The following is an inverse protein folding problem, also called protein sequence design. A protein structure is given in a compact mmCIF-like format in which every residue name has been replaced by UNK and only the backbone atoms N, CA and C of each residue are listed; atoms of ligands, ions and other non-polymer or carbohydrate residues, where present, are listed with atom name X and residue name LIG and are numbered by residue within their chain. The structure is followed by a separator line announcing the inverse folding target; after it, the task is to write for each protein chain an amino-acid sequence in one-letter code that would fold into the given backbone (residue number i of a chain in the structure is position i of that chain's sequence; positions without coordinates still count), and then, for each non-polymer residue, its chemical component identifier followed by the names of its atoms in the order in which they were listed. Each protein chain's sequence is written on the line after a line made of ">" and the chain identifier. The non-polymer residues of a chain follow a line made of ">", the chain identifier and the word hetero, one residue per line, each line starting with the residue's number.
data_IF_706056982446
#
_entry.id   IF_706056982446
#
_cell.length_a   1.000
_cell.length_b   1.000
_cell.length_c   1.000
_cell.angle_alpha   90.00
_cell.angle_beta   90.00
_cell.angle_gamma   90.00
#
_symmetry.space_group_name_H-M   'P 1'
#
loop_
_entity.id
_entity.type
_entity.pdbx_description
1 polymer ?
#
# COMPACT_ATOMS: atom_id res chain seq x y z
N UNK A 1 -66.12 -57.67 16.87
CA UNK A 1 -66.40 -58.40 15.61
C UNK A 1 -66.38 -56.72 14.33
N UNK A 2 -65.95 -57.14 13.84
CA UNK A 2 -64.81 -55.78 13.33
C UNK A 2 -65.49 -54.69 12.11
N UNK A 3 -65.14 -53.56 12.11
CA UNK A 3 -63.90 -53.38 10.89
C UNK A 3 -63.32 -51.59 11.24
N UNK A 4 -61.95 -51.56 12.28
CA UNK A 4 -61.22 -50.71 11.88
C UNK A 4 -61.12 -50.45 10.24
N UNK A 5 -60.50 -49.21 9.88
CA UNK A 5 -59.86 -48.94 9.10
C UNK A 5 -59.61 -47.27 9.43
N UNK A 6 -58.42 -46.89 10.08
CA UNK A 6 -56.88 -47.05 9.46
C UNK A 6 -56.43 -46.22 8.48
N UNK A 7 -56.39 -44.91 8.44
CA UNK A 7 -55.02 -44.21 7.85
C UNK A 7 -55.17 -43.92 6.15
N UNK A 8 -55.04 -43.27 6.24
CA UNK A 8 -54.43 -42.36 4.93
C UNK A 8 -54.00 -41.31 5.36
N UNK A 9 -52.64 -40.71 6.34
CA UNK A 9 -51.49 -39.93 5.21
C UNK A 9 -51.37 -38.71 6.03
N UNK A 10 -50.98 -37.72 6.66
CA UNK A 10 -50.16 -36.86 6.87
C UNK A 10 -49.05 -36.75 6.17
N UNK A 11 -49.07 -36.05 5.26
CA UNK A 11 -47.44 -35.67 4.26
C UNK A 11 -48.02 -34.46 3.57
N UNK A 12 -47.73 -33.08 4.13
CA UNK A 12 -47.05 -31.86 3.83
C UNK A 12 -46.55 -31.00 5.03
N UNK A 13 -45.84 -31.75 5.44
CA UNK A 13 -44.79 -30.62 6.24
C UNK A 13 -43.27 -31.12 5.92
N UNK A 14 -42.59 -31.26 5.12
CA UNK A 14 -41.18 -31.29 4.18
C UNK A 14 -40.77 -30.58 3.30
N UNK A 15 -41.04 -29.22 3.47
CA UNK A 15 -40.30 -28.14 2.70
C UNK A 15 -39.28 -26.84 3.04
N UNK A 16 -39.56 -27.05 4.58
CA UNK A 16 -38.37 -25.93 5.66
C UNK A 16 -37.61 -26.81 6.53
N UNK A 17 -36.58 -28.31 5.45
CA UNK A 17 -35.70 -28.65 5.80
C UNK A 17 -34.50 -27.96 4.81
N UNK A 18 -34.24 -27.02 5.25
CA UNK A 18 -33.20 -26.44 4.22
C UNK A 18 -32.03 -27.49 4.99
N UNK A 19 -30.96 -28.01 4.78
CA UNK A 19 -30.20 -28.70 5.45
C UNK A 19 -28.88 -27.21 5.64
N UNK A 20 -28.77 -27.20 6.76
CA UNK A 20 -27.62 -26.64 7.35
C UNK A 20 -26.37 -27.48 7.18
N UNK A 21 -26.52 -27.93 6.34
CA UNK A 21 -25.17 -29.01 6.23
C UNK A 21 -24.13 -28.37 5.60
N UNK A 22 -22.67 -28.32 6.77
CA UNK A 22 -21.70 -28.10 6.50
C UNK A 22 -21.07 -26.23 6.36
N UNK A 23 -21.67 -25.37 7.50
CA UNK A 23 -20.48 -24.53 7.44
C UNK A 23 -18.97 -26.22 8.25
N UNK A 24 -18.58 -26.53 7.54
CA UNK A 24 -17.34 -27.25 7.37
C UNK A 24 -16.08 -26.89 8.44
N UNK A 25 -16.58 -27.55 9.59
CA UNK A 25 -15.78 -26.43 10.53
C UNK A 25 -13.87 -27.25 9.95
N UNK A 26 -13.69 -26.60 8.97
CA UNK A 26 -12.20 -27.19 8.25
C UNK A 26 -11.20 -27.06 8.49
N UNK A 27 -11.17 -26.40 10.08
CA UNK A 27 -9.69 -25.83 10.65
C UNK A 27 -10.31 -26.38 12.02
N UNK A 28 -9.53 -27.09 12.56
CA UNK A 28 -9.46 -27.94 13.81
C UNK A 28 -8.78 -26.88 15.38
N UNK A 29 -8.05 -26.28 14.81
CA UNK A 29 -6.79 -25.35 15.51
C UNK A 29 -7.19 -24.07 15.57
N UNK A 30 -7.76 -23.63 16.36
CA UNK A 30 -7.99 -22.17 16.84
C UNK A 30 -7.03 -21.03 17.12
N UNK A 31 -6.02 -20.78 15.61
CA UNK A 31 -4.85 -20.07 15.86
C UNK A 31 -5.31 -18.70 14.86
N UNK A 32 -5.07 -16.84 15.40
CA UNK A 32 -4.80 -16.06 14.82
C UNK A 32 -4.89 -16.31 13.98
N UNK A 33 -4.09 -17.25 12.72
CA UNK A 33 -3.33 -17.24 11.74
C UNK A 33 -4.54 -18.05 11.07
N UNK A 34 -5.02 -19.48 11.54
CA UNK A 34 -6.02 -19.92 11.42
C UNK A 34 -7.24 -19.27 10.96
N UNK A 35 -7.85 -18.17 11.73
CA UNK A 35 -8.95 -17.39 11.48
C UNK A 35 -8.59 -15.99 10.18
N UNK A 36 -7.43 -15.94 10.18
CA UNK A 36 -6.96 -15.15 8.77
C UNK A 36 -7.35 -15.66 7.85
N UNK A 37 -6.82 -16.86 7.67
CA UNK A 37 -6.81 -18.04 6.39
C UNK A 37 -8.79 -18.27 6.36
N UNK A 38 -9.44 -18.57 7.85
CA UNK A 38 -10.59 -18.47 7.90
C UNK A 38 -11.53 -17.82 7.11
N UNK A 39 -11.75 -16.10 7.68
CA UNK A 39 -12.06 -15.53 7.46
C UNK A 39 -11.68 -15.20 6.00
N UNK A 40 -10.47 -15.33 5.17
CA UNK A 40 -10.46 -14.78 3.81
C UNK A 40 -11.09 -15.76 2.77
N UNK A 41 -11.90 -17.01 2.91
CA UNK A 41 -11.78 -17.69 2.14
C UNK A 41 -13.83 -17.54 2.48
N UNK A 42 -13.89 -17.04 3.39
CA UNK A 42 -15.64 -16.51 3.92
C UNK A 42 -15.49 -15.24 3.46
N UNK A 43 -14.47 -14.91 3.19
CA UNK A 43 -14.63 -13.19 1.87
C UNK A 43 -14.63 -12.18 3.11
N UNK A 44 -14.88 -12.42 4.22
CA UNK A 44 -14.29 -11.90 5.11
C UNK A 44 -12.77 -11.02 5.56
N UNK A 45 -12.50 -10.11 4.49
CA UNK A 45 -11.17 -9.61 4.46
C UNK A 45 -10.75 -8.54 5.59
N UNK A 46 -11.75 -7.87 5.79
CA UNK A 46 -11.58 -6.92 7.33
C UNK A 46 -11.08 -7.94 8.49
N UNK A 47 -11.96 -9.32 9.01
CA UNK A 47 -11.63 -10.01 9.69
C UNK A 47 -10.61 -10.51 9.41
N UNK A 48 -10.27 -11.15 8.18
CA UNK A 48 -9.03 -11.69 7.95
C UNK A 48 -7.52 -10.61 8.22
N UNK A 49 -7.69 -9.33 8.04
CA UNK A 49 -6.90 -8.96 8.04
C UNK A 49 -6.43 -8.02 9.54
N UNK A 50 -7.47 -8.41 10.06
CA UNK A 50 -7.62 -8.00 11.61
C UNK A 50 -6.86 -9.37 12.74
N UNK A 51 -6.95 -10.70 11.83
CA UNK A 51 -6.52 -11.69 12.60
C UNK A 51 -4.97 -11.58 11.60
N UNK A 52 -4.70 -11.33 10.72
CA UNK A 52 -3.52 -11.30 10.38
C UNK A 52 -2.26 -10.46 11.37
N UNK A 53 -3.03 -9.00 12.04
CA UNK A 53 -2.28 -8.10 12.73
C UNK A 53 -2.17 -8.89 13.87
N UNK A 54 -3.45 -9.10 14.37
CA UNK A 54 -3.32 -10.21 15.68
C UNK A 54 -1.83 -10.94 15.42
N UNK A 55 -1.74 -11.87 14.56
CA UNK A 55 -0.58 -12.68 14.85
C UNK A 55 0.94 -12.22 14.29
N UNK A 56 0.99 -11.07 13.54
CA UNK A 56 1.85 -10.34 14.01
C UNK A 56 2.56 -10.06 15.43
N UNK A 57 1.82 -9.03 16.35
CA UNK A 57 1.69 -9.19 17.45
C UNK A 57 2.45 -9.69 18.22
N UNK A 58 1.93 -11.41 17.88
CA UNK A 58 2.26 -12.51 18.65
C UNK A 58 4.40 -12.56 18.72
N UNK A 59 4.61 -11.63 17.54
CA UNK A 59 6.01 -12.02 17.00
C UNK A 59 6.29 -12.97 16.20
N UNK A 60 5.82 -13.46 14.95
CA UNK A 60 6.19 -14.80 14.64
C UNK A 60 7.75 -14.71 14.13
N UNK A 61 8.07 -16.23 14.23
CA UNK A 61 9.49 -16.24 13.66
C UNK A 61 9.15 -16.38 11.97
N UNK A 62 10.54 -16.43 11.67
CA UNK A 62 10.24 -15.92 10.26
C UNK A 62 10.00 -16.74 8.79
N UNK A 63 10.10 -17.99 9.05
CA UNK A 63 8.63 -18.87 8.19
C UNK A 63 7.53 -18.72 7.80
N UNK A 64 7.26 -18.32 9.15
CA UNK A 64 5.51 -17.57 9.81
C UNK A 64 5.31 -16.11 9.21
N UNK A 65 6.39 -15.27 9.74
CA UNK A 65 6.27 -13.92 8.48
C UNK A 65 6.50 -13.79 6.87
N UNK A 66 6.42 -14.70 6.49
CA UNK A 66 7.03 -15.35 4.94
C UNK A 66 5.10 -15.79 4.54
N UNK A 67 4.76 -16.79 5.49
CA UNK A 67 3.33 -16.86 5.08
C UNK A 67 2.40 -15.87 5.32
N UNK A 68 2.40 -14.82 6.60
CA UNK A 68 1.61 -13.55 6.52
C UNK A 68 1.62 -13.39 4.86
N UNK A 69 3.37 -12.51 4.89
CA UNK A 69 3.23 -11.48 3.05
C UNK A 69 1.93 -12.11 1.97
N UNK A 70 2.71 -13.61 2.36
CA UNK A 70 1.93 -14.38 1.42
C UNK A 70 0.32 -14.63 1.32
N UNK A 71 -0.16 -14.28 2.36
CA UNK A 71 -1.70 -14.47 2.91
C UNK A 71 -2.28 -13.11 2.88
N UNK A 72 -1.66 -12.19 2.94
CA UNK A 72 -1.47 -10.32 2.36
C UNK A 72 -1.66 -10.34 0.84
N UNK A 73 -0.80 -10.92 0.43
CA UNK A 73 -1.20 -11.25 -1.02
C UNK A 73 -2.28 -11.55 -1.90
N UNK A 74 -2.70 -12.27 -1.23
CA UNK A 74 -3.97 -13.20 -1.43
C UNK A 74 -5.07 -12.57 -1.10
N UNK A 75 -5.11 -11.85 -0.30
CA UNK A 75 -6.36 -10.75 0.65
C UNK A 75 -5.78 -9.68 -0.73
N UNK A 76 -5.00 -9.12 -0.98
CA UNK A 76 -5.12 -8.04 -1.36
C UNK A 76 -5.53 -8.33 -3.17
N UNK A 77 -5.73 -9.77 -3.73
CA UNK A 77 -6.04 -10.16 -5.06
C UNK A 77 -7.85 -9.98 -5.46
N UNK A 78 -8.47 -9.71 -3.65
CA UNK A 78 -9.87 -9.58 -4.41
C UNK A 78 -10.07 -8.20 -4.00
N UNK A 79 -9.95 -7.10 -3.56
CA UNK A 79 -9.86 -5.74 -3.74
C UNK A 79 -8.96 -4.87 -4.04
N UNK A 80 -7.84 -5.16 -4.00
CA UNK A 80 -6.48 -4.18 -3.48
C UNK A 80 -6.60 -3.73 -2.21
N UNK A 81 -7.40 -4.01 -1.17
CA UNK A 81 -6.70 -4.12 0.62
C UNK A 81 -8.00 -2.91 0.65
N UNK A 82 -8.91 -2.46 -0.13
CA UNK A 82 -9.75 -1.45 0.24
C UNK A 82 -11.07 -1.61 1.12
N UNK A 83 -11.23 -3.17 1.77
CA UNK A 83 -11.78 -3.61 2.39
C UNK A 83 -11.63 -4.12 4.22
N UNK A 84 -10.06 -4.14 4.17
CA UNK A 84 -9.30 -4.19 5.43
C UNK A 84 -8.88 -3.51 6.30
N UNK A 85 -9.87 -2.61 6.59
CA UNK A 85 -10.63 -1.64 7.46
C UNK A 85 -11.71 -0.53 7.14
N UNK A 86 -12.67 -0.81 7.79
CA UNK A 86 -13.89 0.15 7.43
C UNK A 86 -13.63 1.53 9.15
N UNK A 87 -12.92 1.67 9.40
CA UNK A 87 -13.19 2.52 10.34
C UNK A 87 -13.13 4.18 10.08
N UNK A 88 -12.72 4.52 8.60
CA UNK A 88 -12.97 5.98 8.32
C UNK A 88 -12.12 6.53 8.81
N UNK A 89 -12.11 7.89 8.04
CA UNK A 89 -11.03 9.06 8.70
C UNK A 89 -11.63 10.09 9.86
N UNK A 90 -11.37 10.40 10.63
CA UNK A 90 -12.33 11.48 11.75
C UNK A 90 -12.02 12.05 10.63
N UNK A 91 -13.39 13.75 10.82
CA UNK A 91 -13.48 14.98 10.17
C UNK A 91 -11.89 15.51 9.50
N UNK A 92 -11.31 15.96 10.27
CA UNK A 92 -10.36 16.41 9.85
C UNK A 92 -8.81 15.71 9.76
N UNK A 93 -9.11 14.61 8.95
CA UNK A 93 -8.06 13.63 8.41
C UNK A 93 -8.58 13.53 6.62
N UNK A 94 -7.92 13.75 5.46
CA UNK A 94 -8.42 13.64 4.65
C UNK A 94 -7.87 12.33 3.62
N UNK A 95 -6.58 12.14 4.12
CA UNK A 95 -5.71 10.91 3.23
C UNK A 95 -4.09 11.28 3.99
N UNK A 96 -4.18 9.97 3.89
CA UNK A 96 -3.22 9.08 4.78
C UNK A 96 -2.34 8.38 3.60
N UNK A 97 -1.11 8.40 3.02
CA UNK A 97 0.17 7.78 2.54
C UNK A 97 1.33 7.27 3.00
N UNK A 98 1.59 6.23 3.12
CA UNK A 98 3.20 5.73 3.31
C UNK A 98 3.58 5.10 2.23
N UNK A 99 4.57 6.02 0.87
CA UNK A 99 5.79 5.59 -0.03
C UNK A 99 6.30 5.40 0.72
N UNK A 100 6.88 3.86 -0.03
CA UNK A 100 8.40 3.26 -0.35
C UNK A 100 9.04 3.32 -1.18
N UNK A 101 10.38 4.18 -1.55
CA UNK A 101 11.37 4.32 -2.50
C UNK A 101 12.06 3.38 -2.35
N UNK A 102 12.41 2.72 -3.64
CA UNK A 102 14.02 2.56 -4.11
C UNK A 102 14.44 3.36 -4.91
N UNK A 103 15.15 4.05 -5.09
CA UNK A 103 15.89 4.95 -5.34
C UNK A 103 17.65 4.85 -6.36
N UNK A 104 17.78 4.75 -7.71
CA UNK A 104 18.57 3.89 -8.21
C UNK A 104 19.20 5.37 -8.23
N UNK A 105 20.80 5.67 -8.48
CA UNK A 105 21.88 6.50 -8.92
C UNK A 105 23.19 6.10 -9.90
N UNK A 106 23.39 5.93 -10.63
CA UNK A 106 24.88 5.42 -10.95
C UNK A 106 25.69 5.18 -9.64
N UNK A 107 25.98 3.81 -9.62
CA UNK A 107 26.84 2.82 -8.67
C UNK A 107 26.51 3.36 -7.15
N UNK A 108 24.94 4.07 -6.80
CA UNK A 108 24.58 4.29 -5.56
C UNK A 108 22.91 3.59 -5.24
N UNK A 109 22.55 2.79 -4.24
CA UNK A 109 21.20 2.47 -4.53
C UNK A 109 20.47 2.83 -3.10
N UNK A 110 19.73 3.57 -2.72
CA UNK A 110 19.02 4.16 -1.45
C UNK A 110 17.64 3.89 -1.46
N UNK A 111 16.92 3.21 -0.45
CA UNK A 111 15.69 3.31 -0.18
C UNK A 111 15.31 4.77 1.19
N UNK A 112 14.15 4.82 0.39
CA UNK A 112 13.48 6.26 1.52
C UNK A 112 12.13 5.81 1.58
N UNK A 113 11.74 6.04 2.85
CA UNK A 113 10.13 6.05 3.49
C UNK A 113 9.45 7.57 3.65
N UNK A 114 8.51 7.61 3.40
CA UNK A 114 7.76 8.96 3.24
C UNK A 114 6.48 8.49 4.07
N UNK A 115 5.74 9.45 4.81
CA UNK A 115 4.30 9.67 5.32
C UNK A 115 3.80 11.48 4.27
N UNK A 116 2.78 11.02 3.99
CA UNK A 116 1.99 11.91 3.08
C UNK A 116 0.50 11.69 3.76
N UNK A 117 0.52 13.26 4.73
CA UNK A 117 -0.65 13.49 5.26
C UNK A 117 -1.74 14.77 4.29
N UNK A 118 -2.83 14.73 3.97
CA UNK A 118 -3.43 15.88 4.02
C UNK A 118 -4.82 16.31 5.11
N UNK A 119 -4.60 16.64 5.62
CA UNK A 119 -5.96 17.11 6.87
C UNK A 119 -6.02 18.76 6.91
N UNK A 120 -7.43 18.56 7.41
CA UNK A 120 -8.66 20.43 7.70
C UNK A 120 -7.52 20.72 8.82
N UNK A 121 -7.18 20.28 9.64
CA UNK A 121 -5.87 20.63 10.57
C UNK A 121 -4.92 20.94 11.02
N UNK A 122 -4.51 21.82 11.41
CA UNK A 122 -2.86 21.64 11.88
C UNK A 122 -2.01 20.43 12.74
N UNK A 123 -1.80 19.45 11.76
CA UNK A 123 -1.31 18.56 12.97
C UNK A 123 -0.28 19.14 13.66
N UNK A 124 0.10 18.24 14.72
CA UNK A 124 1.34 18.52 15.86
C UNK A 124 2.37 17.18 15.90
N UNK A 125 1.44 15.90 15.40
CA UNK A 125 2.21 14.89 15.70
C UNK A 125 2.17 13.92 14.49
N UNK A 126 3.25 13.41 13.81
CA UNK A 126 3.28 12.79 12.78
C UNK A 126 4.23 11.46 13.15
N UNK A 127 3.67 10.35 13.33
CA UNK A 127 5.24 9.32 13.68
C UNK A 127 4.45 8.00 13.34
N UNK A 128 5.38 6.95 13.40
CA UNK A 128 5.43 6.49 12.64
C UNK A 128 6.28 4.61 13.26
N UNK A 129 5.68 3.96 13.94
CA UNK A 129 6.93 3.01 14.82
C UNK A 129 6.35 1.53 14.28
N UNK A 130 7.76 0.56 13.76
CA UNK A 130 7.25 -0.26 13.75
C UNK A 130 7.30 -1.38 15.17
N UNK A 131 6.21 -2.11 14.72
CA UNK A 131 6.12 -3.23 16.17
C UNK A 131 6.91 -3.79 16.76
N UNK A 132 7.35 -4.38 17.85
CA UNK A 132 6.87 -3.41 19.18
C UNK A 132 7.00 -1.84 19.10
N UNK A 133 8.01 -1.52 19.05
CA UNK A 133 8.65 -0.23 19.50
C UNK A 133 9.58 0.42 19.55
N UNK A 134 9.98 0.16 17.55
CA UNK A 134 10.83 0.69 17.26
C UNK A 134 10.39 2.28 16.25
N UNK A 135 11.10 3.19 16.79
CA UNK A 135 10.64 4.26 16.18
C UNK A 135 11.53 4.82 14.53
N UNK A 136 10.22 4.88 13.71
CA UNK A 136 11.18 4.81 12.43
C UNK A 136 10.80 6.56 11.52
N UNK A 137 9.81 6.99 12.23
CA UNK A 137 9.69 8.15 11.75
C UNK A 137 8.83 8.94 12.98
N UNK A 138 9.33 10.21 13.01
CA UNK A 138 9.06 11.08 14.20
C UNK A 138 8.90 12.42 13.25
N UNK A 139 8.91 13.34 14.64
CA UNK A 139 8.61 14.86 14.06
C UNK A 139 9.41 15.57 13.29
N UNK A 140 10.33 15.21 13.52
CA UNK A 140 11.80 15.89 12.97
C UNK A 140 11.78 15.19 11.40
N UNK A 141 12.26 16.63 10.50
CA UNK A 141 12.02 16.43 9.36
C UNK A 141 10.26 16.87 8.80
N UNK A 142 9.80 17.03 9.79
CA UNK A 142 8.19 17.18 9.18
C UNK A 142 8.32 18.61 8.37
N UNK A 143 8.02 18.79 7.25
CA UNK A 143 7.31 19.40 6.12
C UNK A 143 6.18 19.78 5.99
N UNK A 144 5.40 21.32 5.75
CA UNK A 144 4.55 21.33 6.36
C UNK A 144 3.86 22.67 5.10
N UNK A 145 2.88 22.38 4.30
CA UNK A 145 2.71 23.34 3.52
C UNK A 145 1.47 23.08 3.45
N UNK A 146 0.90 24.95 3.35
CA UNK A 146 -0.97 24.63 3.20
C UNK A 146 -1.17 25.10 1.69
N UNK A 147 -2.00 24.45 0.96
CA UNK A 147 -2.57 24.81 0.25
C UNK A 147 -4.09 25.37 0.28
N UNK A 148 -4.46 25.83 -0.72
CA UNK A 148 -5.81 27.10 -0.58
C UNK A 148 -7.09 26.13 0.58
N UNK A 149 -6.93 25.15 0.85
CA UNK A 149 -7.98 24.43 1.14
C UNK A 149 -7.75 23.50 2.62
N UNK A 150 -6.48 22.87 2.51
CA UNK A 150 -5.98 21.73 3.36
C UNK A 150 -4.35 22.28 3.55
N UNK A 151 -4.18 21.42 4.95
CA UNK A 151 -2.55 21.23 5.30
C UNK A 151 -1.94 20.35 4.42
N UNK A 152 -1.08 20.03 3.81
CA UNK A 152 -0.14 19.23 3.48
C UNK A 152 1.27 18.82 4.53
N UNK A 153 1.10 17.80 4.87
CA UNK A 153 2.36 17.16 5.68
C UNK A 153 3.13 16.15 4.72
N UNK A 154 4.43 16.40 4.91
CA UNK A 154 5.49 15.46 4.36
C UNK A 154 6.43 14.91 5.42
N UNK A 155 6.36 13.64 5.72
CA UNK A 155 7.88 13.19 6.59
C UNK A 155 8.73 12.47 5.78
N UNK A 156 10.05 12.22 6.04
CA UNK A 156 10.56 10.88 5.47
C UNK A 156 12.06 10.86 6.20
N UNK A 157 12.24 9.64 6.11
CA UNK A 157 13.73 8.76 6.17
C UNK A 157 14.67 8.29 5.34
N UNK A 158 15.61 8.64 4.95
CA UNK A 158 16.60 7.72 4.33
C UNK A 158 17.40 6.76 4.88
N UNK A 159 17.40 5.43 4.42
CA UNK A 159 17.80 4.22 4.89
C UNK A 159 18.52 3.65 3.83
N UNK A 160 19.57 2.78 5.04
CA UNK A 160 20.73 2.07 4.27
C UNK A 160 19.90 0.77 3.52
N UNK A 161 19.02 0.37 3.48
CA UNK A 161 18.12 -1.03 3.37
C UNK A 161 17.00 -1.19 3.16
N UNK A 162 15.84 -1.61 2.42
CA UNK A 162 14.36 -1.82 2.41
C UNK A 162 13.68 -1.93 3.64
N UNK A 163 12.96 -0.68 3.70
CA UNK A 163 11.93 -1.23 4.81
C UNK A 163 11.52 -3.07 5.28
N UNK A 164 11.39 -3.25 6.08
CA UNK A 164 11.06 -5.16 6.53
C UNK A 164 9.53 -5.21 6.31
N UNK A 165 9.71 -6.70 6.00
CA UNK A 165 8.32 -6.58 6.16
C UNK A 165 8.19 -6.46 7.72
N UNK A 166 6.54 -6.36 7.59
CA UNK A 166 6.29 -6.33 9.51
C UNK A 166 4.69 -5.17 9.43
N UNK A 167 4.41 -5.56 11.28
CA UNK A 167 3.54 -4.56 11.60
C UNK A 167 4.14 -2.98 12.15
N UNK A 168 3.50 -2.12 11.45
CA UNK A 168 3.87 -1.03 11.79
C UNK A 168 2.19 -0.31 12.51
N UNK A 169 2.83 0.82 13.31
CA UNK A 169 1.77 2.07 13.75
C UNK A 169 2.07 3.13 13.64
N UNK A 170 1.07 3.63 12.84
CA UNK A 170 0.78 5.31 12.19
C UNK A 170 0.72 5.97 13.50
N UNK A 171 0.34 7.53 14.02
CA UNK A 171 -0.03 7.66 15.05
C UNK A 171 -0.06 9.01 14.15
N UNK A 172 -1.04 9.72 14.23
CA UNK A 172 -1.22 11.30 13.87
C UNK A 172 -1.68 12.16 15.37
N UNK A 173 -1.88 13.32 15.26
CA UNK A 173 -2.59 13.97 16.56
C UNK A 173 -2.66 15.45 15.75
N UNK A 174 -3.75 16.23 16.11
CA UNK A 174 -4.20 17.77 15.34
C UNK A 174 -3.94 18.43 16.51
N UNK A 175 -3.94 19.94 16.12
CA UNK A 175 -3.71 20.80 17.28
C UNK A 175 -4.78 21.25 18.64
N UNK A 176 -5.75 20.50 18.10
CA UNK A 176 -7.05 20.20 19.44
C UNK A 176 -6.72 19.18 20.11
N UNK A 177 -6.02 18.59 19.63
CA UNK A 177 -5.24 17.46 20.68
C UNK A 177 -6.29 15.98 20.26
N UNK A 178 -6.79 15.72 19.20
CA UNK A 178 -7.19 14.74 18.14
C UNK A 178 -6.70 13.65 18.45
N UNK A 179 -6.56 12.50 18.54
CA UNK A 179 -5.98 11.10 17.95
C UNK A 179 -6.37 10.51 17.21
N UNK A 180 -5.45 10.30 15.99
CA UNK A 180 -6.00 8.75 15.34
C UNK A 180 -4.82 7.78 15.01
N UNK A 181 -4.80 6.75 14.94
CA UNK A 181 -4.07 5.71 15.23
C UNK A 181 -4.54 4.38 14.38
N UNK A 182 -3.63 3.64 13.37
CA UNK A 182 -3.91 2.79 12.85
C UNK A 182 -2.65 1.68 12.18
N UNK A 183 -3.32 0.40 12.47
CA UNK A 183 -1.87 -0.54 12.31
C UNK A 183 -1.76 -0.89 10.80
N UNK A 184 -0.78 -1.11 10.40
CA UNK A 184 -0.53 -1.02 8.39
C UNK A 184 0.51 -1.90 8.87
N UNK A 185 0.17 -3.08 7.83
CA UNK A 185 1.27 -4.38 7.40
C UNK A 185 1.87 -4.06 6.40
N UNK A 186 2.99 -3.95 6.49
CA UNK A 186 4.16 -4.02 4.90
C UNK A 186 4.30 -4.86 4.42
N UNK A 187 4.29 -5.95 3.52
CA UNK A 187 4.79 -6.87 3.30
C UNK A 187 6.04 -6.55 1.91
N UNK A 188 7.18 -7.20 1.69
CA UNK A 188 7.98 -7.45 0.86
C UNK A 188 6.57 -6.51 -0.52
N UNK A 189 7.73 -5.82 -1.72
CA UNK A 189 6.85 -5.01 -2.63
C UNK A 189 6.80 -6.15 -3.85
N UNK A 190 5.87 -6.49 -4.05
CA UNK A 190 5.50 -7.57 -5.55
C UNK A 190 5.39 -6.45 -6.56
N UNK A 191 6.21 -5.65 -6.74
CA UNK A 191 6.02 -5.00 -7.89
C UNK A 191 6.12 -6.10 -9.49
N UNK A 192 4.97 -6.06 -10.52
CA UNK A 192 5.12 -7.32 -11.03
C UNK A 192 5.81 -5.98 -12.24
N UNK A 193 5.89 -5.03 -12.55
CA UNK A 193 6.32 -4.17 -13.52
C UNK A 193 7.50 -3.40 -12.87
N UNK A 194 8.74 -2.91 -13.22
CA UNK A 194 10.06 -2.54 -13.16
C UNK A 194 10.75 -1.31 -14.08
N UNK A 195 10.95 -0.75 -13.38
CA UNK A 195 12.32 0.50 -14.57
C UNK A 195 13.35 0.33 -14.46
N UNK A 196 14.59 0.24 -15.55
CA UNK A 196 15.70 -0.25 -15.62
C UNK A 196 15.79 0.98 -16.86
N UNK A 197 17.44 1.04 -17.02
CA UNK A 197 17.97 2.15 -18.00
C UNK A 197 18.01 1.03 -19.02
N UNK A 198 18.02 1.25 -20.56
CA UNK A 198 18.34 0.59 -21.74
C UNK A 198 19.30 1.07 -22.30
N UNK A 199 19.55 2.71 -22.26
CA UNK A 199 20.52 2.99 -22.94
C UNK A 199 21.26 4.67 -22.23
N UNK A 200 21.99 5.11 -22.32
CA UNK A 200 22.43 6.29 -22.16
C UNK A 200 21.17 7.79 -22.11
N UNK A 201 20.03 7.28 -23.28
CA UNK A 201 18.77 8.45 -22.64
C UNK A 201 17.53 7.38 -23.21
N UNK A 202 17.70 6.13 -23.31
CA UNK A 202 16.49 4.98 -23.42
C UNK A 202 16.32 4.55 -21.79
N UNK A 203 14.82 4.19 -21.50
CA UNK A 203 14.51 3.10 -20.26
C UNK A 203 12.95 2.10 -20.98
N UNK A 204 13.27 1.29 -20.42
CA UNK A 204 12.10 0.30 -20.64
C UNK A 204 10.86 0.13 -19.37
N UNK A 205 10.43 -0.44 -19.63
CA UNK A 205 9.30 -1.35 -18.15
C UNK A 205 9.59 -2.64 -18.66
N UNK A 206 10.40 -3.06 -17.70
CA UNK A 206 9.92 -5.27 -17.50
C UNK A 206 8.70 -5.14 -17.17
N UNK A 207 7.79 -6.20 -17.29
CA UNK A 207 6.61 -7.24 -17.02
C UNK A 207 6.97 -8.14 -16.51
N UNK A 208 6.89 -8.34 -15.67
CA UNK A 208 7.20 -10.12 -15.17
C UNK A 208 6.16 -10.66 -14.42
N UNK A 209 4.78 -10.18 -14.52
CA UNK A 209 3.69 -10.64 -14.28
C UNK A 209 2.27 -10.44 -14.67
N UNK A 210 1.55 -10.58 -14.55
CA UNK A 210 0.22 -10.08 -14.86
C UNK A 210 -0.22 -8.72 -13.30
N UNK A 211 -0.99 -7.89 -13.92
CA UNK A 211 -1.49 -7.12 -12.65
C UNK A 211 -2.61 -7.67 -11.82
N UNK A 212 -2.83 -7.27 -10.95
CA UNK A 212 -4.19 -7.19 -10.01
C UNK A 212 -4.86 -6.64 -10.71
N UNK A 213 -6.53 -6.58 -11.28
CA UNK A 213 -7.26 -6.40 -12.29
C UNK A 213 -7.47 -5.20 -10.98
N UNK A 214 -8.31 -5.56 -9.46
CA UNK A 214 -8.62 -4.81 -8.66
C UNK A 214 -7.67 -3.72 -8.23
N UNK A 215 -6.12 -3.20 -8.71
CA UNK A 215 -5.21 -2.45 -8.26
C UNK A 215 -5.36 -1.55 -9.25
N UNK A 216 -4.97 -0.60 -8.93
CA UNK A 216 -4.89 0.87 -10.14
C UNK A 216 -3.63 0.28 -11.10
N UNK A 217 -3.53 0.57 -12.29
CA UNK A 217 -2.49 0.72 -13.05
C UNK A 217 -1.43 1.30 -12.33
N UNK A 218 0.48 0.71 -12.69
CA UNK A 218 1.45 1.42 -12.10
C UNK A 218 1.35 2.98 -13.18
N UNK A 219 1.78 3.80 -12.28
CA UNK A 219 1.68 4.79 -12.71
C UNK A 219 3.09 5.34 -12.98
N UNK A 220 3.61 5.53 -14.70
CA UNK A 220 5.37 6.17 -14.51
C UNK A 220 5.09 7.60 -15.10
N UNK A 221 6.12 7.98 -13.77
CA UNK A 221 6.20 9.40 -14.05
C UNK A 221 8.33 9.46 -14.28
N UNK A 222 8.50 10.79 -15.85
CA UNK A 222 9.20 10.72 -16.35
C UNK A 222 9.72 12.21 -16.04
N UNK A 223 10.81 12.47 -14.93
CA UNK A 223 10.76 14.13 -14.38
C UNK A 223 12.29 14.74 -14.68
N UNK A 224 12.29 15.65 -14.72
CA UNK A 224 13.96 16.55 -14.82
C UNK A 224 14.04 17.34 -13.91
N UNK A 225 14.72 17.61 -13.13
CA UNK A 225 15.23 18.36 -12.32
C UNK A 225 16.63 18.91 -12.35
N UNK A 226 16.51 20.44 -12.00
CA UNK A 226 18.04 21.44 -12.71
C UNK A 226 18.00 22.08 -11.40
N UNK A 227 19.27 22.69 -11.35
CA UNK A 227 19.69 23.38 -10.28
C UNK A 227 19.09 25.02 -10.40
N UNK A 228 18.47 25.21 -9.44
CA UNK A 228 17.96 26.14 -9.06
C UNK A 228 18.47 27.41 -7.23
N UNK A 229 18.98 27.79 -7.57
CA UNK A 229 19.98 28.71 -6.12
C UNK A 229 20.69 27.71 -5.46
N UNK A 230 21.12 26.67 -6.07
CA UNK A 230 22.13 25.72 -5.53
C UNK A 230 21.49 24.06 -5.09
N UNK A 231 19.73 24.37 -5.33
CA UNK A 231 19.30 22.94 -4.98
C UNK A 231 18.83 22.26 -6.59
N UNK A 232 18.89 21.01 -6.35
CA UNK A 232 18.53 20.41 -7.30
C UNK A 232 16.68 20.26 -7.58
N UNK A 233 15.88 21.03 -8.15
CA UNK A 233 14.48 21.57 -8.09
C UNK A 233 13.73 20.82 -9.63
N UNK A 234 12.38 20.23 -8.89
CA UNK A 234 12.03 19.59 -10.32
C UNK A 234 11.31 20.79 -11.38
N UNK A 235 11.44 20.69 -12.65
CA UNK A 235 11.43 22.05 -13.53
C UNK A 235 10.42 21.41 -14.65
N UNK A 236 10.05 19.65 -14.41
CA UNK A 236 9.39 19.32 -15.81
C UNK A 236 8.49 17.93 -14.99
N UNK A 237 7.87 17.81 -15.35
CA UNK A 237 7.37 16.27 -15.30
C UNK A 237 6.16 15.76 -16.06
N UNK A 238 5.69 14.30 -16.19
CA UNK A 238 4.88 14.01 -17.39
C UNK A 238 4.75 12.64 -16.71
N UNK A 239 3.40 12.20 -16.54
CA UNK A 239 2.86 11.03 -15.96
C UNK A 239 2.06 10.01 -16.98
N UNK A 240 2.26 8.99 -16.73
CA UNK A 240 1.42 8.16 -17.41
C UNK A 240 1.15 6.68 -16.99
N UNK A 241 0.07 6.54 -17.25
CA UNK A 241 -1.16 5.40 -16.67
C UNK A 241 -0.79 4.20 -17.88
N UNK A 242 -0.49 4.49 -19.18
CA UNK A 242 -0.73 3.78 -20.42
C UNK A 242 0.40 4.13 -21.35
N UNK A 243 1.13 3.03 -22.44
CA UNK A 243 1.81 3.89 -23.31
C UNK A 243 3.31 4.44 -22.73
N UNK A 244 3.62 3.78 -21.65
CA UNK A 244 4.63 3.91 -21.35
C UNK A 244 5.98 4.33 -22.46
N UNK A 245 6.10 5.87 -22.54
CA UNK A 245 7.24 6.19 -22.95
C UNK A 245 8.72 5.46 -22.62
N UNK A 246 9.43 4.98 -23.44
CA UNK A 246 10.91 4.96 -24.00
C UNK A 246 11.89 5.57 -23.80
N UNK A 247 11.72 7.11 -23.69
CA UNK A 247 12.69 8.02 -24.57
C UNK A 247 11.86 9.48 -23.15
N UNK A 248 12.88 10.37 -23.53
CA UNK A 248 12.13 11.81 -22.83
C UNK A 248 11.55 12.33 -24.07
N UNK A 249 10.40 13.02 -23.96
CA UNK A 249 9.51 13.33 -24.66
C UNK A 249 10.00 15.07 -25.01
N UNK A 250 9.40 15.09 -26.16
CA UNK A 250 9.81 16.63 -26.35
C UNK A 250 9.23 17.51 -25.04
N UNK A 251 10.63 18.36 -24.86
CA UNK A 251 10.46 19.28 -23.66
C UNK A 251 10.94 20.56 -23.63
N UNK A 252 9.93 21.73 -23.94
CA UNK A 252 10.11 23.23 -23.65
C UNK A 252 11.35 24.12 -22.78
N UNK A 253 12.71 23.09 -22.24
CA UNK A 253 13.68 23.31 -21.38
C UNK A 253 15.14 23.60 -22.50
N UNK A 254 15.08 24.78 -21.63
CA UNK A 254 16.37 25.33 -22.20
C UNK A 254 17.93 24.11 -22.13
N UNK A 255 18.56 24.48 -23.50
CA UNK A 255 20.27 23.41 -23.31
C UNK A 255 20.58 23.21 -22.09
N UNK A 256 20.77 22.27 -21.30
CA UNK A 256 21.52 22.56 -20.11
C UNK A 256 21.87 21.14 -19.57
N UNK A 257 22.17 20.70 -18.48
CA UNK A 257 22.58 19.69 -17.88
C UNK A 257 21.72 19.78 -16.43
N UNK A 258 20.66 18.40 -16.77
CA UNK A 258 19.72 18.22 -15.39
C UNK A 258 20.04 16.68 -15.12
N UNK A 259 19.32 16.57 -14.22
CA UNK A 259 19.18 15.08 -13.49
C UNK A 259 17.75 14.51 -14.38
N UNK A 260 17.59 13.70 -14.93
CA UNK A 260 16.53 12.96 -15.16
C UNK A 260 16.21 11.82 -14.53
N UNK A 261 15.36 11.95 -13.80
CA UNK A 261 14.50 10.73 -13.22
C UNK A 261 13.26 9.90 -13.77
N UNK A 262 13.61 8.38 -13.61
CA UNK A 262 12.00 7.94 -14.37
C UNK A 262 11.90 7.02 -13.28
N UNK A 263 10.31 7.31 -12.70
CA UNK A 263 9.96 6.46 -11.53
C UNK A 263 8.42 5.60 -12.75
N UNK A 264 8.44 4.77 -11.47
CA UNK A 264 7.22 3.79 -11.97
C UNK A 264 6.68 3.21 -10.09
N UNK A 265 5.08 3.88 -9.73
CA UNK A 265 4.68 3.85 -8.68
C UNK A 265 3.42 2.74 -8.84
N UNK A 266 3.35 1.83 -7.84
CA UNK A 266 2.62 0.34 -7.70
C UNK A 266 1.99 1.17 -6.54
N UNK A 267 0.50 1.49 -6.48
CA UNK A 267 -0.38 1.73 -5.46
C UNK A 267 -1.45 0.68 -5.08
N UNK A 268 -1.93 0.37 -3.55
CA UNK A 268 -2.63 -0.95 -2.85
C UNK A 268 -3.32 0.28 -1.87
N UNK A 269 -4.20 -0.43 -1.03
CA UNK A 269 -4.93 0.57 -0.04
C UNK A 269 -4.90 -0.74 1.27
N UNK A 270 -5.31 0.00 2.21
CA UNK A 270 -5.74 -0.67 3.53
C UNK A 270 -6.67 -0.21 4.24
N UNK A 271 -8.09 -0.16 3.77
CA UNK A 271 -8.81 0.64 4.02
C UNK A 271 -8.64 1.92 3.48
N UNK A 272 -9.24 3.55 3.97
CA UNK A 272 -8.96 4.33 3.36
C UNK A 272 -7.74 5.14 2.92
N UNK A 273 -6.55 4.08 3.61
CA UNK A 273 -5.20 4.32 3.87
C UNK A 273 -4.40 4.02 2.40
N UNK A 274 -3.52 4.70 1.81
CA UNK A 274 -3.04 4.49 0.50
C UNK A 274 -1.27 3.95 0.83
N UNK A 275 -0.84 2.75 0.38
CA UNK A 275 0.28 2.29 0.48
C UNK A 275 0.73 2.20 -0.95
N UNK A 276 2.25 3.07 -1.31
CA UNK A 276 2.67 3.21 -2.24
C UNK A 276 4.31 2.74 -2.41
N UNK A 277 4.54 1.98 -3.72
CA UNK A 277 5.62 1.42 -3.84
C UNK A 277 6.52 2.22 -5.05
N UNK A 278 7.59 3.04 -5.24
CA UNK A 278 8.10 3.95 -5.95
C UNK A 278 8.85 3.40 -6.28
N UNK A 279 9.52 2.71 -7.70
CA UNK A 279 11.04 2.66 -8.00
C UNK A 279 11.53 3.88 -8.73
N UNK A 280 12.62 4.68 -8.21
CA UNK A 280 13.26 5.97 -9.23
C UNK A 280 14.30 5.44 -9.93
N UNK A 281 14.48 5.61 -11.22
CA UNK A 281 16.15 5.67 -11.75
C UNK A 281 16.61 7.08 -11.94
N UNK A 282 17.30 7.36 -11.60
CA UNK A 282 17.68 8.74 -12.28
C UNK A 282 19.30 8.37 -12.61
N UNK A 283 19.67 9.55 -13.30
CA UNK A 283 21.02 10.05 -14.01
C UNK A 283 21.45 11.35 -14.39
N UNK A 284 22.21 11.64 -14.92
CA UNK A 284 22.76 13.02 -15.02
C UNK A 284 22.25 12.79 -16.94
N UNK A 285 21.52 13.58 -17.44
CA UNK A 285 20.79 14.03 -18.70
C UNK A 285 21.24 15.54 -18.93
N UNK A 286 21.74 15.84 -20.42
CA UNK A 286 22.45 16.86 -21.10
C UNK A 286 21.14 17.25 -22.12
N UNK A 287 20.38 18.35 -22.29
CA UNK A 287 19.53 18.59 -23.32
C UNK A 287 20.84 19.22 -24.20
N UNK A 288 21.23 19.34 -25.39
CA UNK A 288 21.75 20.06 -26.04
C UNK A 288 21.02 20.63 -27.57
N UNK A 289 21.07 21.89 -27.82
CA UNK A 289 20.88 22.94 -29.33
C UNK A 289 20.49 21.46 -30.10
#
# INVERSE_FOLDING_TARGET
>A
MPHLKFKIAVITLSLLAVPTWAADDWFTEKSSLTNAHKALLEGNLEQSFNSMIQTWQKEPHDQLKVHLDNLLTKALDIDCGRSFDSSGYPAWLDKVTIERQTIQSPGRLNYRLRILVQSNNKLTDVSLTKWPDIVMINNEGLSEEQDKEHWLYQNRIDMNAQIDSGLYKIKLKDQSGEEWENWVILSKPDNKQTVRWNSKDSWIVDKTALLNRFCPLPVLEVALYGNVNGEYKELWKKEYETDYPISLSDTNLPPSRYLLGVSITHKRWQGLMTIEDKQIINKAYDISE
#
